data_IF_352766202222
#
_entry.id   IF_352766202222
#
_cell.length_a   1.000
_cell.length_b   1.000
_cell.length_c   1.000
_cell.angle_alpha   90.00
_cell.angle_beta   90.00
_cell.angle_gamma   90.00
#
_symmetry.space_group_name_H-M   'P 1'
#
loop_
_entity.id
_entity.type
_entity.pdbx_description
1 polymer ?
#
# COMPACT_ATOMS: atom_id res chain seq x y z
N UNK A 1 53.08 25.02 -32.97
CA UNK A 1 52.44 23.87 -31.59
C UNK A 1 51.57 24.84 -30.92
N UNK A 2 50.23 24.41 -31.15
CA UNK A 2 49.17 24.73 -30.21
C UNK A 2 48.16 23.26 -30.37
N UNK A 3 48.06 22.66 -29.29
CA UNK A 3 47.19 21.85 -29.11
C UNK A 3 46.19 22.48 -28.63
N UNK A 4 44.76 21.70 -29.47
CA UNK A 4 43.46 21.86 -28.91
C UNK A 4 42.80 20.79 -28.44
N UNK A 5 42.32 21.08 -27.10
CA UNK A 5 41.83 19.68 -26.68
C UNK A 5 40.32 20.13 -26.50
N UNK A 6 40.01 18.30 -27.04
CA UNK A 6 38.50 17.95 -27.43
C UNK A 6 37.85 17.88 -25.94
N UNK A 7 37.08 18.38 -25.51
CA UNK A 7 36.37 18.05 -24.18
C UNK A 7 35.22 17.35 -24.96
N UNK A 8 35.22 15.89 -24.54
CA UNK A 8 34.27 14.66 -24.49
C UNK A 8 32.73 15.20 -23.08
N UNK A 9 31.73 15.33 -23.79
CA UNK A 9 30.62 15.54 -23.00
C UNK A 9 29.88 14.00 -22.74
N UNK A 10 30.52 13.87 -21.52
CA UNK A 10 29.80 12.61 -20.89
C UNK A 10 28.05 12.91 -20.57
N UNK A 11 27.14 12.74 -21.53
CA UNK A 11 25.89 12.52 -21.15
C UNK A 11 25.86 11.15 -20.06
N UNK A 12 25.59 11.58 -18.64
CA UNK A 12 24.72 10.55 -18.03
C UNK A 12 23.47 10.39 -17.87
N UNK A 13 23.16 9.23 -19.01
CA UNK A 13 22.13 8.51 -18.92
C UNK A 13 21.57 8.21 -17.75
N UNK A 14 20.67 9.14 -16.70
CA UNK A 14 19.93 8.73 -15.82
C UNK A 14 18.65 7.44 -15.79
N UNK A 15 19.14 5.90 -15.69
CA UNK A 15 18.42 4.82 -16.19
C UNK A 15 17.15 5.06 -15.02
N UNK A 16 15.88 5.19 -15.42
CA UNK A 16 15.44 4.97 -14.17
C UNK A 16 15.28 3.60 -13.61
N UNK A 17 15.67 3.22 -12.52
CA UNK A 17 15.25 2.32 -11.78
C UNK A 17 14.13 1.65 -11.90
N UNK A 18 13.94 0.58 -12.55
CA UNK A 18 12.81 -0.20 -12.79
C UNK A 18 12.39 -0.90 -11.19
N UNK A 19 11.60 -0.53 -10.40
CA UNK A 19 11.00 -1.26 -8.89
C UNK A 19 10.96 -2.54 -9.26
N UNK A 20 11.94 -3.50 -8.81
CA UNK A 20 11.92 -4.77 -9.28
C UNK A 20 10.70 -5.47 -8.46
N UNK A 21 9.61 -6.07 -9.16
CA UNK A 21 8.79 -7.09 -8.32
C UNK A 21 10.21 -8.29 -7.65
N UNK A 22 9.94 -8.06 -6.53
CA UNK A 22 10.98 -9.26 -5.72
C UNK A 22 10.25 -10.72 -6.34
N UNK A 23 10.50 -11.04 -7.22
CA UNK A 23 9.51 -13.12 -7.20
C UNK A 23 10.23 -13.33 -6.21
N UNK A 24 8.54 -14.19 -6.44
CA UNK A 24 8.68 -15.81 -5.04
C UNK A 24 9.82 -16.67 -5.27
N UNK A 25 10.61 -17.18 -4.66
CA UNK A 25 11.61 -18.04 -4.58
C UNK A 25 10.99 -19.71 -4.65
N UNK A 26 11.77 -20.39 -4.90
CA UNK A 26 11.41 -21.77 -4.74
C UNK A 26 11.07 -22.86 -4.18
N UNK A 27 10.01 -23.58 -3.56
CA UNK A 27 10.14 -24.62 -1.97
C UNK A 27 10.30 -25.75 -2.73
N UNK A 28 10.16 -27.09 -2.51
CA UNK A 28 9.84 -28.55 -2.66
C UNK A 28 8.38 -28.49 -2.39
N UNK A 29 7.89 -28.77 -3.51
CA UNK A 29 6.18 -28.99 -3.52
C UNK A 29 5.37 -29.71 -1.99
N UNK A 30 4.65 -29.16 -1.55
CA UNK A 30 4.21 -29.55 -0.56
C UNK A 30 3.18 -31.09 -1.62
N UNK A 31 2.65 -31.98 -0.74
CA UNK A 31 1.76 -32.68 -1.08
C UNK A 31 0.04 -32.59 -1.45
N UNK A 32 0.13 -30.79 -1.26
CA UNK A 32 -1.96 -30.43 -0.89
C UNK A 32 -1.52 -29.28 -1.69
N UNK A 33 -2.29 -28.71 -2.20
CA UNK A 33 -2.71 -27.87 -3.25
C UNK A 33 -3.43 -26.37 -2.10
N UNK A 34 -2.23 -25.47 -2.17
CA UNK A 34 -2.65 -24.43 -1.01
C UNK A 34 -1.66 -23.24 -1.62
N UNK A 35 -3.04 -21.86 -1.32
CA UNK A 35 -2.47 -20.70 -1.26
C UNK A 35 -2.66 -19.77 0.21
N UNK A 36 -1.05 -19.16 0.27
CA UNK A 36 -1.57 -18.35 1.92
C UNK A 36 -1.01 -17.22 1.82
N UNK A 37 -1.49 -16.29 1.65
CA UNK A 37 -1.10 -14.74 1.92
C UNK A 37 -1.04 -14.40 3.56
N UNK A 38 0.14 -14.09 3.89
CA UNK A 38 0.36 -13.27 5.16
C UNK A 38 0.99 -12.28 5.13
N UNK A 39 0.29 -11.60 6.23
CA UNK A 39 0.84 -9.67 6.73
C UNK A 39 1.97 -9.99 7.28
N UNK A 40 3.12 -8.70 7.55
CA UNK A 40 3.60 -8.69 8.61
C UNK A 40 2.98 -9.30 10.14
N UNK A 41 3.25 -9.13 10.83
CA UNK A 41 3.02 -9.79 12.56
C UNK A 41 2.85 -8.38 12.96
N UNK A 42 3.09 -6.84 13.10
CA UNK A 42 2.77 -5.68 13.03
C UNK A 42 1.59 -5.18 12.15
N UNK A 43 0.55 -4.11 12.46
CA UNK A 43 0.09 -3.48 11.95
C UNK A 43 1.27 -2.39 10.98
N UNK A 44 0.83 -2.44 9.67
CA UNK A 44 1.44 -1.03 8.87
C UNK A 44 0.72 -0.11 8.97
N UNK A 45 1.70 1.01 9.11
CA UNK A 45 1.80 1.94 9.67
C UNK A 45 1.82 2.92 8.85
N UNK A 46 0.87 4.07 8.32
CA UNK A 46 0.30 4.83 7.24
C UNK A 46 0.65 6.06 7.93
N UNK A 47 1.34 7.37 7.80
CA UNK A 47 0.97 8.58 8.08
C UNK A 47 0.37 9.55 6.94
N UNK A 48 -0.76 9.92 7.83
CA UNK A 48 -1.24 11.14 6.52
C UNK A 48 -1.08 12.63 7.31
N UNK A 49 -0.64 13.23 6.51
CA UNK A 49 -0.08 14.63 7.04
C UNK A 49 -1.09 15.24 5.79
N UNK A 50 -2.37 16.09 6.89
CA UNK A 50 -3.29 17.38 6.25
C UNK A 50 -3.12 18.76 6.67
N UNK A 51 -3.43 19.40 5.84
CA UNK A 51 -3.17 21.14 5.94
C UNK A 51 -4.58 21.79 5.70
N UNK A 52 -4.76 22.51 5.84
CA UNK A 52 -6.12 23.14 5.47
C UNK A 52 -5.86 23.57 4.63
N UNK A 53 -7.13 23.99 3.19
CA UNK A 53 -7.41 24.20 2.23
C UNK A 53 -7.73 25.65 1.72
N UNK A 54 -8.12 26.08 2.49
CA UNK A 54 -8.46 27.41 2.61
C UNK A 54 -8.08 27.94 4.55
N UNK A 55 -6.57 28.50 4.42
CA UNK A 55 -6.01 29.09 5.71
C UNK A 55 -6.47 30.26 6.21
N UNK A 56 -6.70 30.74 7.50
CA UNK A 56 -7.77 31.24 7.71
C UNK A 56 -9.44 31.56 7.97
N UNK A 57 -9.93 30.43 7.35
CA UNK A 57 -11.26 30.56 7.12
C UNK A 57 -11.80 30.14 8.83
N UNK A 58 -13.02 30.39 9.18
CA UNK A 58 -13.80 30.13 10.40
C UNK A 58 -13.63 28.61 10.58
N UNK A 59 -13.45 28.10 11.81
CA UNK A 59 -13.50 27.01 12.03
C UNK A 59 -14.66 25.84 11.24
N UNK A 60 -15.73 26.39 11.41
CA UNK A 60 -16.66 25.38 10.97
C UNK A 60 -16.45 25.48 9.21
N UNK A 61 -15.67 26.11 8.79
CA UNK A 61 -15.89 26.52 6.94
C UNK A 61 -14.48 25.87 6.92
N UNK A 62 -13.44 25.15 7.33
CA UNK A 62 -12.17 24.79 7.80
C UNK A 62 -12.75 23.78 7.06
N UNK A 63 -11.31 23.86 5.64
CA UNK A 63 -11.76 22.39 5.10
C UNK A 63 -9.77 21.79 4.57
N UNK A 64 -10.14 20.47 4.87
CA UNK A 64 -8.70 19.89 5.15
C UNK A 64 -8.89 19.04 3.69
N UNK A 65 -7.17 19.10 3.22
CA UNK A 65 -6.46 18.26 1.93
C UNK A 65 -5.30 17.81 2.75
N UNK A 66 -4.94 16.74 2.07
CA UNK A 66 -3.43 15.95 2.15
C UNK A 66 -2.28 17.07 1.71
N UNK A 67 -1.39 17.08 2.52
CA UNK A 67 -0.39 17.78 2.26
C UNK A 67 1.12 17.40 0.98
N UNK A 68 0.61 16.09 0.25
CA UNK A 68 1.11 16.17 -0.63
C UNK A 68 0.25 14.42 -1.49
N UNK A 69 -0.93 15.43 -1.48
CA UNK A 69 -1.30 14.70 -2.34
C UNK A 69 -1.06 13.23 -3.47
N UNK A 70 -0.30 13.73 -4.41
CA UNK A 70 0.93 12.79 -5.40
C UNK A 70 1.91 12.44 -4.57
N UNK A 71 2.62 12.46 -3.78
CA UNK A 71 3.75 12.01 -3.21
C UNK A 71 4.15 10.91 -3.71
N UNK A 72 5.31 10.45 -4.28
CA UNK A 72 5.47 8.91 -4.14
C UNK A 72 5.83 8.20 -2.95
N UNK A 73 6.16 8.95 -2.30
CA UNK A 73 5.83 8.48 -0.56
C UNK A 73 4.93 7.70 -0.36
N UNK A 74 3.09 8.62 -0.58
CA UNK A 74 2.89 7.84 0.00
C UNK A 74 1.79 6.63 -0.84
N UNK A 75 1.83 6.70 -2.31
CA UNK A 75 1.83 5.30 -2.76
C UNK A 75 2.55 4.37 -1.88
N UNK A 76 3.94 4.72 -2.26
CA UNK A 76 4.39 2.93 -1.38
C UNK A 76 4.14 3.15 0.09
N UNK A 77 3.74 3.97 0.71
CA UNK A 77 3.09 3.37 1.92
C UNK A 77 1.87 2.69 2.27
N UNK A 78 1.15 2.71 1.30
CA UNK A 78 0.13 2.04 1.44
C UNK A 78 0.43 0.60 0.49
N UNK A 79 1.43 0.07 0.40
CA UNK A 79 1.79 -0.90 0.04
C UNK A 79 2.16 -1.77 1.24
N UNK A 80 2.10 -2.73 1.61
CA UNK A 80 2.42 -3.87 1.98
C UNK A 80 3.66 -5.01 1.41
N UNK A 81 4.03 -5.01 2.23
CA UNK A 81 5.25 -6.12 1.69
C UNK A 81 4.58 -7.71 2.90
N UNK A 82 3.62 -8.52 1.94
CA UNK A 82 2.96 -9.31 2.55
C UNK A 82 4.33 -10.49 1.70
N UNK A 83 3.93 -11.98 2.88
CA UNK A 83 4.27 -13.39 2.56
C UNK A 83 3.50 -13.79 1.60
N UNK A 84 3.29 -14.43 0.24
CA UNK A 84 2.99 -15.47 -0.17
C UNK A 84 3.81 -16.57 -0.46
N UNK A 85 2.85 -17.83 -0.30
CA UNK A 85 3.32 -19.32 -0.85
C UNK A 85 2.06 -19.60 -1.31
N UNK A 86 2.57 -20.60 -2.62
CA UNK A 86 1.53 -21.80 -3.00
C UNK A 86 2.10 -22.91 -3.15
N UNK A 87 1.38 -23.69 -3.45
CA UNK A 87 1.86 -25.22 -3.93
C UNK A 87 0.16 -25.72 -4.71
N UNK A 88 1.08 -26.39 -5.95
CA UNK A 88 0.00 -27.34 -6.61
C UNK A 88 0.71 -28.68 -6.63
N UNK A 89 0.36 -29.80 -6.95
CA UNK A 89 0.58 -31.08 -7.31
C UNK A 89 1.16 -31.86 -8.57
N UNK A 90 0.16 -30.73 -9.54
CA UNK A 90 0.67 -31.09 -10.81
C UNK A 90 1.50 -29.64 -11.44
N UNK A 91 1.94 -28.55 -10.87
CA UNK A 91 2.33 -27.36 -11.03
C UNK A 91 1.32 -26.07 -11.29
N UNK A 92 1.97 -25.00 -10.66
CA UNK A 92 1.17 -24.33 -10.89
C UNK A 92 0.84 -23.38 -12.06
N UNK A 93 -0.10 -22.90 -12.30
CA UNK A 93 -0.46 -22.44 -13.76
C UNK A 93 -0.32 -20.53 -13.95
N UNK A 94 -1.24 -20.58 -12.73
CA UNK A 94 -1.11 -18.83 -12.52
C UNK A 94 -1.54 -18.62 -11.22
N UNK A 95 -1.20 -17.64 -10.59
CA UNK A 95 -1.34 -16.92 -9.18
C UNK A 95 -1.99 -15.43 -9.60
N UNK A 96 -2.96 -14.86 -8.70
CA UNK A 96 -3.17 -13.57 -8.84
C UNK A 96 -3.13 -12.79 -7.95
N UNK A 97 -2.84 -11.80 -7.24
CA UNK A 97 -3.42 -10.85 -6.35
C UNK A 97 -4.11 -9.48 -6.43
N UNK A 98 -5.21 -9.35 -6.06
CA UNK A 98 -6.59 -8.47 -6.37
C UNK A 98 -6.34 -7.48 -4.79
N UNK A 99 -6.41 -6.62 -5.24
CA UNK A 99 -6.11 -5.50 -4.24
C UNK A 99 -7.14 -3.76 -4.66
N UNK A 100 -7.07 -3.07 -3.46
CA UNK A 100 -7.07 -1.39 -3.88
C UNK A 100 -6.44 -1.22 -5.11
N UNK A 101 -5.40 -1.54 -5.03
CA UNK A 101 -4.24 -0.72 -6.57
C UNK A 101 -4.58 -1.57 -7.56
N UNK A 102 -5.51 -2.57 -7.62
CA UNK A 102 -5.61 -3.51 -8.89
C UNK A 102 -5.22 -4.93 -8.96
N UNK A 103 -4.87 -5.30 -9.95
CA UNK A 103 -4.94 -7.03 -9.66
C UNK A 103 -3.36 -7.31 -10.15
N UNK A 104 -2.49 -7.71 -9.80
CA UNK A 104 -0.74 -8.60 -10.48
C UNK A 104 -1.65 -9.90 -10.62
N UNK A 105 -1.33 -10.29 -11.77
CA UNK A 105 -0.95 -11.71 -12.01
C UNK A 105 0.19 -11.94 -12.31
N UNK A 106 0.60 -13.25 -12.08
CA UNK A 106 2.12 -14.04 -12.40
C UNK A 106 1.61 -15.22 -13.10
N UNK A 107 1.96 -15.71 -14.33
CA UNK A 107 1.72 -17.09 -15.01
C UNK A 107 2.93 -17.61 -14.92
N UNK A 108 2.85 -19.39 -14.83
CA UNK A 108 4.60 -19.95 -14.20
C UNK A 108 4.13 -21.51 -15.25
N UNK A 109 2.36 -21.44 -16.00
CA UNK A 109 2.77 -22.45 -16.59
C UNK A 109 3.25 -23.39 -16.53
N UNK A 110 2.88 -24.20 -15.20
CA UNK A 110 3.27 -24.95 -14.53
C UNK A 110 4.57 -25.88 -14.05
N UNK A 111 5.26 -24.61 -14.23
CA UNK A 111 6.84 -24.77 -14.40
C UNK A 111 7.32 -25.18 -12.78
N UNK A 112 6.64 -24.72 -12.64
CA UNK A 112 6.90 -24.75 -10.87
C UNK A 112 5.72 -25.39 -9.89
N UNK A 113 5.91 -26.99 -8.35
CA UNK A 113 5.02 -26.97 -8.33
C UNK A 113 4.81 -26.56 -7.10
N UNK A 114 5.66 -25.28 -6.20
CA UNK A 114 5.30 -24.74 -5.65
C UNK A 114 6.15 -23.43 -5.58
N UNK A 115 5.88 -22.21 -4.82
CA UNK A 115 6.63 -21.25 -4.46
C UNK A 115 6.91 -20.35 -3.19
N UNK A 116 7.03 -19.54 -2.65
CA UNK A 116 7.38 -18.88 -1.56
C UNK A 116 8.11 -17.93 -1.60
N UNK A 117 7.78 -16.67 -1.08
CA UNK A 117 8.35 -14.96 -1.00
C UNK A 117 7.54 -14.20 -0.56
N UNK A 118 8.21 -12.58 -0.79
CA UNK A 118 7.23 -11.74 -0.78
C UNK A 118 6.86 -10.77 -1.75
N UNK A 119 5.93 -10.08 -1.36
CA UNK A 119 5.03 -9.67 -2.73
C UNK A 119 4.92 -8.17 -2.20
N UNK A 120 5.02 -6.99 -2.80
CA UNK A 120 4.59 -5.44 -2.13
C UNK A 120 3.21 -5.09 -3.32
N UNK A 121 2.15 -5.14 -2.45
CA UNK A 121 0.98 -4.04 -3.89
C UNK A 121 0.43 -3.42 -2.49
N UNK A 122 -0.35 -2.56 -3.07
CA UNK A 122 -1.64 -1.64 -2.74
C UNK A 122 -2.27 -2.03 -1.98
N UNK A 123 -2.11 -2.37 -0.66
CA UNK A 123 -3.55 -2.84 0.33
C UNK A 123 -4.16 -2.16 0.84
N UNK A 124 -4.44 -0.56 0.57
CA UNK A 124 -5.12 0.31 1.79
C UNK A 124 -6.16 1.36 -0.34
N UNK A 125 -6.87 1.60 0.20
CA UNK A 125 -7.68 2.44 -0.70
C UNK A 125 -7.34 3.83 -0.17
N UNK A 126 -6.70 4.99 -1.21
CA UNK A 126 -6.33 5.99 -1.19
C UNK A 126 -7.68 7.42 -0.18
N UNK A 127 -8.81 6.90 -0.88
CA UNK A 127 -9.54 7.56 -0.97
C UNK A 127 -10.65 7.12 0.95
N UNK A 128 -10.25 5.95 0.96
CA UNK A 128 -10.43 5.69 2.25
C UNK A 128 -9.79 6.02 3.38
N UNK A 129 -8.72 6.42 3.36
CA UNK A 129 -7.68 6.40 3.84
C UNK A 129 -7.59 8.21 4.50
N UNK A 130 -7.63 8.92 2.95
CA UNK A 130 -8.33 10.42 3.34
C UNK A 130 -9.47 10.46 3.64
N UNK A 131 -10.78 10.34 3.47
CA UNK A 131 -12.45 9.86 4.25
C UNK A 131 -11.89 9.96 5.67
N UNK A 132 -11.08 8.87 6.34
CA UNK A 132 -10.85 8.75 7.51
C UNK A 132 -10.19 9.95 8.52
N UNK A 133 -8.83 10.46 8.04
CA UNK A 133 -8.36 11.37 8.44
C UNK A 133 -9.00 13.09 8.00
N UNK A 134 -9.92 13.27 7.56
CA UNK A 134 -10.56 14.28 7.15
C UNK A 134 -11.66 14.45 7.82
N UNK A 135 -12.44 13.61 7.89
CA UNK A 135 -13.49 13.39 9.25
C UNK A 135 -12.76 13.57 10.47
N UNK A 136 -11.80 13.31 10.92
CA UNK A 136 -11.39 13.31 12.20
C UNK A 136 -11.03 14.81 12.02
N UNK A 137 -10.17 15.30 11.28
CA UNK A 137 -9.56 16.90 10.96
C UNK A 137 -11.13 17.80 11.31
N UNK A 138 -11.84 17.82 10.76
CA UNK A 138 -13.19 18.38 10.77
C UNK A 138 -13.99 18.26 12.06
N UNK A 139 -13.70 16.62 13.21
CA UNK A 139 -14.30 16.73 14.37
C UNK A 139 -13.12 17.86 15.13
N UNK A 140 -11.89 17.41 15.25
CA UNK A 140 -10.91 18.10 15.61
C UNK A 140 -11.26 19.56 15.67
N UNK A 141 -11.08 20.09 14.89
CA UNK A 141 -11.53 21.57 14.53
C UNK A 141 -12.56 21.94 15.35
N UNK A 142 -14.11 21.41 15.50
CA UNK A 142 -15.17 21.33 15.59
C UNK A 142 -15.10 21.55 17.54
N UNK A 143 -14.30 20.46 18.08
CA UNK A 143 -14.05 20.63 19.15
C UNK A 143 -13.16 21.33 20.03
N UNK A 144 -11.96 21.82 18.96
CA UNK A 144 -11.27 23.01 19.37
C UNK A 144 -11.98 24.46 19.67
N UNK A 145 -12.54 24.51 18.19
CA UNK A 145 -13.18 25.70 18.54
C UNK A 145 -12.47 26.86 17.39
N UNK A 146 -11.28 26.62 17.34
CA UNK A 146 -10.47 26.76 16.23
C UNK A 146 -9.52 26.17 15.23
N UNK A 147 -8.77 26.39 14.65
CA UNK A 147 -7.54 25.44 13.67
C UNK A 147 -6.76 25.38 14.65
N UNK A 148 -6.56 23.92 14.99
CA UNK A 148 -5.91 22.82 15.26
C UNK A 148 -4.56 23.13 15.18
N UNK A 149 -4.05 23.40 14.11
CA UNK A 149 -2.18 23.57 13.86
C UNK A 149 -1.76 24.91 14.48
N UNK A 150 -2.61 25.56 14.88
CA UNK A 150 -2.00 26.53 15.62
C UNK A 150 -2.66 27.12 16.94
N UNK A 151 -4.01 26.37 17.72
CA UNK A 151 -4.68 26.32 18.76
C UNK A 151 -4.03 25.87 19.77
N UNK A 152 -3.49 26.49 20.82
CA UNK A 152 -2.70 25.70 21.71
C UNK A 152 -4.00 25.07 22.77
N UNK A 153 -3.25 23.93 22.96
CA UNK A 153 -3.79 22.22 23.49
C UNK A 153 -4.85 21.72 22.73
N UNK A 154 -5.02 22.15 21.48
CA UNK A 154 -5.61 21.10 20.16
C UNK A 154 -4.82 20.17 19.97
N UNK A 155 -5.69 18.99 19.97
CA UNK A 155 -5.37 17.81 19.63
C UNK A 155 -5.23 17.43 18.14
N UNK A 156 -4.00 17.76 17.84
CA UNK A 156 -3.68 17.88 15.89
C UNK A 156 -3.28 16.64 15.61
N UNK A 157 -2.94 15.33 16.34
CA UNK A 157 -2.63 13.85 15.91
C UNK A 157 -3.27 13.29 16.60
N UNK A 158 -3.81 11.97 15.61
CA UNK A 158 -4.89 11.20 16.02
C UNK A 158 -4.31 9.84 15.42
N UNK A 159 -3.87 8.29 16.27
CA UNK A 159 -3.60 7.00 15.17
C UNK A 159 -5.02 6.24 15.32
N UNK A 160 -5.73 5.43 14.18
CA UNK A 160 -6.79 4.91 14.33
C UNK A 160 -6.46 3.17 13.56
N UNK A 161 -6.58 2.36 14.39
CA UNK A 161 -6.39 0.97 13.93
C UNK A 161 -7.70 0.42 13.46
N UNK A 162 -7.25 -0.31 12.14
CA UNK A 162 -7.88 -1.01 11.46
C UNK A 162 -7.39 -2.34 11.33
N UNK A 163 -8.44 -3.55 10.95
CA UNK A 163 -8.24 -5.13 10.66
C UNK A 163 -9.33 -5.93 10.69
N UNK A 164 -8.98 -7.21 10.84
CA UNK A 164 -10.23 -8.01 10.53
C UNK A 164 -11.79 -7.50 11.49
N UNK A 165 -11.59 -7.39 12.63
CA UNK A 165 -12.99 -7.16 12.92
C UNK A 165 -12.78 -5.63 13.03
N UNK A 166 -12.49 -4.43 11.78
CA UNK A 166 -12.86 -2.99 12.23
C UNK A 166 -12.20 -2.65 10.71
N UNK A 167 -12.55 -3.27 9.78
CA UNK A 167 -12.36 -3.09 8.46
C UNK A 167 -12.03 -1.56 8.14
N UNK A 168 -10.50 -1.23 7.35
CA UNK A 168 -11.04 0.15 6.64
C UNK A 168 -12.37 0.72 5.78
N UNK A 169 -13.17 1.58 6.51
CA UNK A 169 -14.42 1.93 5.78
C UNK A 169 -14.14 2.25 4.11
N UNK A 170 -14.62 1.49 3.68
CA UNK A 170 -15.03 1.71 2.25
C UNK A 170 -13.65 1.43 1.12
N UNK A 171 -12.99 0.23 1.79
CA UNK A 171 -11.37 -0.29 1.81
C UNK A 171 -11.60 -1.40 1.12
N UNK A 172 -11.34 -1.92 -0.15
CA UNK A 172 -11.55 -2.97 -0.61
C UNK A 172 -10.66 -4.05 0.18
N UNK A 173 -11.17 -5.74 0.10
CA UNK A 173 -10.21 -6.35 0.77
C UNK A 173 -9.06 -7.13 -0.03
N UNK A 174 -8.13 -7.64 0.19
CA UNK A 174 -7.21 -8.02 -0.78
C UNK A 174 -7.60 -9.45 -0.89
N UNK A 175 -7.59 -9.71 -1.96
CA UNK A 175 -8.10 -11.40 -2.81
C UNK A 175 -6.91 -12.10 -2.84
N UNK A 176 -6.32 -13.27 -2.79
CA UNK A 176 -5.77 -14.42 -3.61
C UNK A 176 -6.34 -15.04 -4.11
N UNK A 177 -5.49 -15.63 -5.37
CA UNK A 177 -6.34 -16.75 -5.94
C UNK A 177 -5.08 -17.09 -6.69
N UNK A 178 -5.36 -18.66 -7.41
CA UNK A 178 -4.54 -19.10 -8.89
C UNK A 178 -4.90 -20.39 -9.26
N UNK A 179 -4.37 -21.00 -10.03
CA UNK A 179 -4.64 -22.42 -10.87
C UNK A 179 -4.02 -23.11 -10.95
N UNK A 180 -4.04 -24.65 -10.94
CA UNK A 180 -2.88 -25.45 -11.08
C UNK A 180 -2.61 -26.32 -12.69
N UNK A 181 -1.81 -26.78 -13.08
CA UNK A 181 -1.60 -26.93 -14.29
C UNK A 181 -3.10 -28.14 -15.12
N UNK A 182 -3.62 -28.56 -14.44
CA UNK A 182 -4.01 -29.82 -14.46
C UNK A 182 -5.87 -29.42 -14.38
N UNK A 183 -5.67 -27.68 -14.24
CA UNK A 183 -7.17 -27.23 -14.67
C UNK A 183 -7.53 -26.50 -12.97
N UNK A 184 -7.32 -27.32 -12.18
CA UNK A 184 -7.76 -27.25 -10.42
C UNK A 184 -7.56 -25.52 -9.97
N UNK A 185 -8.63 -25.37 -9.38
CA UNK A 185 -8.03 -23.86 -8.85
C UNK A 185 -7.50 -24.09 -7.32
N UNK A 186 -6.88 -23.24 -7.29
CA UNK A 186 -6.40 -23.11 -5.91
C UNK A 186 -7.18 -22.09 -4.70
N UNK A 187 -7.20 -22.43 -3.22
CA UNK A 187 -8.66 -22.06 -2.54
C UNK A 187 -8.57 -20.74 -2.84
N UNK A 188 -10.22 -20.02 -2.84
CA UNK A 188 -9.69 -18.69 -2.54
C UNK A 188 -9.88 -18.10 -1.87
N UNK A 189 -8.84 -16.59 -1.10
CA UNK A 189 -8.57 -16.18 0.25
C UNK A 189 -8.55 -15.01 0.00
N UNK A 190 -8.87 -14.42 1.20
CA UNK A 190 -9.70 -13.02 1.24
C UNK A 190 -9.11 -12.01 2.40
N UNK A 191 -8.27 -11.16 2.60
CA UNK A 191 -7.65 -11.00 3.42
C UNK A 191 -7.99 -9.15 3.74
N UNK A 192 -8.50 -8.80 5.25
CA UNK A 192 -8.57 -7.42 5.35
C UNK A 192 -7.11 -7.25 6.10
N UNK A 193 -6.36 -6.15 5.62
CA UNK A 193 -5.01 -6.25 6.30
C UNK A 193 -5.42 -5.22 7.44
N UNK A 194 -4.31 -5.21 8.11
CA UNK A 194 -3.93 -4.64 9.32
C UNK A 194 -3.33 -3.36 9.24
N UNK A 195 -3.71 -2.15 9.59
CA UNK A 195 -3.23 -0.85 9.70
C UNK A 195 -3.60 -0.07 10.89
N UNK A 196 -2.29 0.51 11.07
CA UNK A 196 -2.70 1.78 12.25
C UNK A 196 -2.23 2.90 11.38
N UNK A 197 -3.04 3.74 10.95
CA UNK A 197 -3.56 5.05 10.29
C UNK A 197 -3.22 6.44 11.15
N UNK A 198 -1.83 7.08 11.14
CA UNK A 198 -2.07 7.92 12.19
C UNK A 198 -2.52 9.18 11.03
N UNK A 199 -3.55 10.23 11.75
CA UNK A 199 -3.47 11.20 10.91
C UNK A 199 -3.15 12.67 11.66
N UNK A 200 -2.11 13.49 11.17
CA UNK A 200 -1.54 14.85 11.70
C UNK A 200 -2.01 15.93 11.00
N UNK A 201 -2.32 17.12 11.92
CA UNK A 201 -2.63 18.26 11.33
C UNK A 201 -1.52 18.82 11.27
N UNK A 202 -1.08 19.91 10.16
CA UNK A 202 0.62 20.59 9.88
C UNK A 202 -0.42 21.85 9.30
N UNK A 203 0.51 22.80 9.56
CA UNK A 203 0.02 24.03 8.37
C UNK A 203 1.62 24.30 7.85
#
# INVERSE_FOLDING_TARGET
MRLKFCIIACHLAMVPALASAQSLGVESGAARDYIILKQPQRDHEVILRLRPDNPGAAPRKLRWERWDPNGRSYTEERRIRWHASASCKSGIDWISIKGPGGTEKQTLNGSRKAIAGRSNFESFDSNALDNVCKNWARQATQACGEDPTIGPGCVNQKTFHFGPNNPLPRSQVVEVNGRCENGSNLPRRQYTPRLALECRLEN
#
